data_IF_498015361375
#
_entry.id   IF_498015361375
#
_cell.length_a   1.000
_cell.length_b   1.000
_cell.length_c   1.000
_cell.angle_alpha   90.00
_cell.angle_beta   90.00
_cell.angle_gamma   90.00
#
_symmetry.space_group_name_H-M   'P 1'
#
loop_
_entity.id
_entity.type
_entity.pdbx_description
1 polymer ?
#
# COMPACT_ATOMS: atom_id res chain seq x y z
N UNK A 1 18.49 4.31 -18.40
CA UNK A 1 18.87 3.12 -17.69
C UNK A 1 18.11 3.56 -15.80
N UNK A 2 18.11 5.19 -15.66
CA UNK A 2 17.21 5.85 -14.91
C UNK A 2 15.79 5.26 -14.43
N UNK A 3 14.88 5.62 -15.58
CA UNK A 3 13.88 5.32 -15.62
C UNK A 3 13.62 3.59 -15.47
N UNK A 4 14.75 2.39 -15.40
CA UNK A 4 14.42 1.25 -15.02
C UNK A 4 14.25 1.17 -13.82
N UNK A 5 15.49 1.89 -12.94
CA UNK A 5 15.61 1.73 -11.64
C UNK A 5 14.26 2.39 -10.77
N UNK A 6 13.77 3.60 -11.33
CA UNK A 6 12.71 3.94 -10.85
C UNK A 6 11.38 3.09 -10.88
N UNK A 7 10.97 1.64 -12.18
CA UNK A 7 10.20 1.27 -12.15
C UNK A 7 10.34 0.41 -10.91
N UNK A 8 11.75 -0.33 -10.97
CA UNK A 8 11.63 -1.08 -9.81
C UNK A 8 11.18 -0.87 -8.82
N UNK A 9 11.88 0.14 -8.40
CA UNK A 9 11.74 0.70 -7.06
C UNK A 9 9.81 0.71 -6.45
N UNK A 10 9.27 1.48 -7.33
CA UNK A 10 7.92 1.33 -7.54
C UNK A 10 7.34 0.00 -7.03
N UNK A 11 7.95 -1.10 -7.74
CA UNK A 11 7.32 -2.83 -7.23
C UNK A 11 8.36 -2.59 -5.81
N UNK A 12 9.48 -2.76 -5.26
CA UNK A 12 9.57 -2.99 -4.34
C UNK A 12 8.91 -2.02 -3.40
N UNK A 13 8.24 -0.45 -3.23
CA UNK A 13 7.69 -0.03 -2.34
C UNK A 13 6.25 -0.82 -2.57
N UNK A 14 5.50 -1.06 -3.81
CA UNK A 14 4.63 -1.85 -4.06
C UNK A 14 4.06 -2.84 -2.71
N UNK A 15 5.03 -4.13 -3.05
CA UNK A 15 5.56 -5.36 -2.07
C UNK A 15 5.78 -4.81 -0.88
N UNK A 16 6.30 -3.89 -0.20
CA UNK A 16 6.48 -3.51 1.02
C UNK A 16 5.19 -3.38 1.75
N UNK A 17 4.80 -2.09 1.15
CA UNK A 17 2.94 -1.52 1.28
C UNK A 17 2.01 -2.53 1.29
N UNK A 18 1.99 -3.44 1.20
CA UNK A 18 1.06 -4.34 1.01
C UNK A 18 1.35 -6.03 2.39
N UNK A 19 2.46 -5.62 2.30
CA UNK A 19 2.99 -7.06 3.64
C UNK A 19 2.86 -5.72 4.90
N UNK A 20 2.81 -4.48 4.80
CA UNK A 20 2.85 -3.66 5.93
C UNK A 20 1.62 -3.70 6.39
N UNK A 21 0.50 -3.42 5.11
CA UNK A 21 -0.51 -3.49 5.04
C UNK A 21 -1.99 -5.03 5.96
N UNK A 22 -1.06 -6.19 5.57
CA UNK A 22 -0.88 -7.59 5.50
C UNK A 22 -0.92 -7.53 7.37
N UNK A 23 0.57 -7.13 8.00
CA UNK A 23 0.78 -6.74 8.79
C UNK A 23 0.19 -6.59 10.06
N UNK A 24 -0.52 -5.25 9.59
CA UNK A 24 -1.56 -4.30 10.04
C UNK A 24 -3.09 -5.13 10.52
N UNK A 25 -3.51 -5.70 9.44
CA UNK A 25 -5.10 -6.58 9.75
C UNK A 25 -4.67 -7.53 10.38
N UNK A 26 -3.44 -8.16 11.22
CA UNK A 26 -3.46 -9.19 11.87
C UNK A 26 -2.82 -8.26 13.11
N UNK A 27 -3.37 -7.02 13.70
CA UNK A 27 -3.68 -6.87 14.60
C UNK A 27 -4.56 -5.25 14.92
N UNK A 28 -5.17 -4.90 16.25
CA UNK A 28 -6.07 -4.25 16.14
C UNK A 28 -5.81 -2.71 15.36
N UNK A 29 -6.58 -2.37 14.44
CA UNK A 29 -6.09 -1.47 13.73
C UNK A 29 -6.64 -0.05 14.04
N UNK A 30 -7.23 -0.07 15.80
CA UNK A 30 -7.66 0.92 16.45
C UNK A 30 -6.62 2.09 16.92
N UNK A 31 -5.69 1.27 16.54
CA UNK A 31 -4.83 2.30 17.13
C UNK A 31 -3.87 3.15 16.09
N UNK A 32 -3.97 2.76 14.90
CA UNK A 32 -3.50 3.70 13.80
C UNK A 32 -3.47 5.39 13.87
N UNK A 33 -2.33 5.98 13.41
CA UNK A 33 -2.38 7.05 13.24
C UNK A 33 -2.59 7.97 12.44
N UNK A 34 -3.50 9.37 11.96
CA UNK A 34 -3.97 9.63 11.14
C UNK A 34 -3.74 9.42 9.45
N UNK A 35 -2.31 9.48 9.66
CA UNK A 35 -1.66 9.87 8.57
C UNK A 35 -1.67 8.46 8.14
N UNK A 36 -1.58 7.11 8.96
CA UNK A 36 -1.43 5.92 8.53
C UNK A 36 -3.07 5.26 7.78
N UNK A 37 -3.96 5.40 8.64
CA UNK A 37 -5.06 5.12 8.54
C UNK A 37 -5.61 6.12 7.10
N UNK A 38 -5.33 7.29 6.82
CA UNK A 38 -5.38 7.87 5.28
C UNK A 38 -4.41 6.78 4.56
N UNK A 39 -3.72 6.42 4.62
CA UNK A 39 -2.81 5.81 3.25
C UNK A 39 -4.09 3.87 3.50
N UNK A 40 -3.78 3.60 4.47
CA UNK A 40 -3.81 2.06 4.97
C UNK A 40 -5.58 1.95 4.00
N UNK A 41 -6.39 2.67 4.83
CA UNK A 41 -8.13 2.44 4.48
C UNK A 41 -8.15 2.33 2.61
N UNK A 42 -7.86 3.69 1.79
CA UNK A 42 -7.48 3.33 0.52
C UNK A 42 -7.05 2.23 -0.14
N UNK A 43 -5.79 1.82 0.26
CA UNK A 43 -4.58 0.86 0.11
C UNK A 43 -5.65 -0.16 0.35
N UNK A 44 -6.30 -0.35 0.97
CA UNK A 44 -7.06 -2.05 1.58
C UNK A 44 -8.40 -2.25 0.44
N UNK A 45 -8.91 -0.84 -0.08
CA UNK A 45 -9.73 -1.28 -1.25
C UNK A 45 -9.33 -1.48 -2.42
N UNK A 46 -8.14 -1.91 -2.61
CA UNK A 46 -7.11 -2.30 -3.98
C UNK A 46 -6.65 -3.27 -3.85
N UNK A 47 -6.11 -3.70 -2.97
CA UNK A 47 -5.52 -4.85 -1.89
C UNK A 47 -5.89 -5.06 -0.98
N UNK A 48 -7.21 -6.15 -1.12
CA UNK A 48 -8.06 -6.98 0.33
C UNK A 48 -6.57 -7.70 1.37
N UNK A 49 -7.39 -7.47 2.29
CA UNK A 49 -6.67 -8.83 3.41
C UNK A 49 -6.80 -9.87 2.56
N UNK A 50 -5.36 -10.88 2.87
CA UNK A 50 -5.05 -12.33 2.17
C UNK A 50 -5.38 -13.00 3.05
N UNK A 51 -6.74 -14.02 3.36
CA UNK A 51 -6.76 -14.97 4.42
C UNK A 51 -6.37 -16.26 3.79
N UNK A 52 -6.56 -16.82 2.44
CA UNK A 52 -5.82 -18.27 1.96
C UNK A 52 -4.91 -17.78 0.56
N UNK A 53 -3.81 -18.69 0.38
CA UNK A 53 -3.10 -18.46 -0.85
C UNK A 53 -3.89 -17.62 -2.11
N UNK A 54 -3.50 -17.06 -3.01
CA UNK A 54 -4.12 -16.64 -4.06
C UNK A 54 -2.77 -15.87 -5.02
N UNK A 55 -3.39 -15.66 -6.02
CA UNK A 55 -2.29 -14.87 -7.55
C UNK A 55 -1.52 -13.77 -6.87
N UNK A 56 -0.74 -14.03 -6.29
CA UNK A 56 -0.06 -12.60 -5.67
C UNK A 56 -0.10 -11.32 -6.67
N UNK A 57 0.59 -11.95 -7.90
CA UNK A 57 0.90 -11.01 -9.13
C UNK A 57 -0.04 -9.80 -9.36
N UNK A 58 -1.36 -10.39 -9.53
CA UNK A 58 -2.42 -9.42 -9.71
C UNK A 58 -1.91 -8.47 -8.70
N UNK A 59 -2.77 -8.56 -7.33
CA UNK A 59 -2.09 -8.12 -6.05
C UNK A 59 -0.85 -7.35 -6.05
N UNK A 60 0.32 -7.61 -6.51
CA UNK A 60 1.55 -6.92 -6.47
C UNK A 60 1.03 -5.61 -7.47
N UNK A 61 0.87 -6.14 -8.54
CA UNK A 61 0.34 -4.86 -9.77
C UNK A 61 -0.63 -3.77 -8.78
N UNK A 62 -1.80 -4.38 -8.48
CA UNK A 62 -2.58 -3.12 -7.87
C UNK A 62 -2.18 -2.21 -6.78
N UNK A 63 -0.80 -2.82 -6.31
CA UNK A 63 -0.20 -2.30 -5.15
C UNK A 63 0.48 -1.32 -5.76
N UNK A 64 1.04 -1.89 -6.63
CA UNK A 64 2.52 -1.02 -7.70
C UNK A 64 1.78 0.41 -8.23
N UNK A 65 0.27 0.09 -8.71
CA UNK A 65 -0.34 0.93 -9.34
C UNK A 65 -0.95 2.04 -8.45
N UNK A 66 -1.54 2.16 -7.02
CA UNK A 66 -1.82 2.64 -5.50
C UNK A 66 -0.51 3.45 -5.76
N UNK A 67 0.80 2.94 -5.71
CA UNK A 67 1.97 3.72 -5.42
C UNK A 67 2.36 4.53 -6.92
N UNK A 68 2.41 4.87 -7.79
CA UNK A 68 2.52 5.60 -8.96
C UNK A 68 1.45 6.62 -9.24
N UNK A 69 -0.14 6.77 -8.48
CA UNK A 69 -1.45 7.13 -8.76
C UNK A 69 -1.37 8.18 -7.70
N UNK A 70 -0.81 7.72 -6.40
CA UNK A 70 -1.12 8.43 -5.05
C UNK A 70 0.64 9.32 -4.89
N UNK A 71 0.30 10.60 -4.12
CA UNK A 71 1.35 11.70 -3.84
C UNK A 71 1.44 11.24 -2.49
N UNK A 72 2.48 10.68 -2.34
CA UNK A 72 2.17 10.61 -0.55
C UNK A 72 2.27 11.64 0.42
N UNK A 73 2.66 12.59 -0.46
CA UNK A 73 2.39 14.28 0.54
C UNK A 73 0.68 14.37 0.47
N UNK A 74 -0.21 13.65 -0.24
CA UNK A 74 -1.63 14.38 0.23
C UNK A 74 -2.32 13.71 1.46
N UNK A 75 -1.31 12.55 1.84
CA UNK A 75 -1.95 11.92 3.03
C UNK A 75 -1.15 12.69 4.12
N UNK A 76 -0.38 13.17 4.42
CA UNK A 76 0.42 14.38 5.11
C UNK A 76 -0.42 15.68 5.28
N UNK A 77 -1.24 15.96 4.31
CA UNK A 77 -2.36 17.45 4.23
C UNK A 77 -3.48 17.16 5.06
N UNK A 78 -4.20 16.05 4.59
CA UNK A 78 -5.24 15.66 5.54
C UNK A 78 -5.42 16.64 6.88
N UNK A 79 -6.47 17.43 7.05
CA UNK A 79 -6.59 17.38 8.52
C UNK A 79 -7.80 16.22 9.55
N UNK A 80 -7.16 16.21 10.22
CA UNK A 80 -7.85 15.51 11.15
C UNK A 80 -9.31 15.78 11.47
#
# INVERSE_FOLDING_TARGET
KTLKIAENLEKILAIELLNAAQALSFRETKLLSPIITAVYEPFRKVVPCIDNDTELYILMENARLFVVENDPRSFAEKPV
#
